data_IF_869570773106
#
_entry.id   IF_869570773106
#
_cell.length_a   1.000
_cell.length_b   1.000
_cell.length_c   1.000
_cell.angle_alpha   90.00
_cell.angle_beta   90.00
_cell.angle_gamma   90.00
#
_symmetry.space_group_name_H-M   'P 1'
#
loop_
_entity.id
_entity.type
_entity.pdbx_description
1 polymer ?
#
# COMPACT_ATOMS: atom_id res chain seq x y z
N UNK A 1 30.76 7.38 91.86
CA UNK A 1 29.59 8.63 92.10
C UNK A 1 29.27 8.80 90.95
N UNK A 2 27.56 8.36 90.62
CA UNK A 2 26.48 9.29 89.66
C UNK A 2 26.28 10.80 90.60
N UNK A 3 25.98 11.28 89.36
CA UNK A 3 24.55 11.54 88.73
C UNK A 3 24.30 12.26 87.49
N UNK A 4 23.69 11.33 86.44
CA UNK A 4 22.57 12.15 86.10
C UNK A 4 22.10 13.92 85.59
N UNK A 5 21.61 14.32 84.93
CA UNK A 5 20.75 14.32 83.88
C UNK A 5 19.93 15.46 83.20
N UNK A 6 19.76 15.71 81.96
CA UNK A 6 19.10 16.61 80.93
C UNK A 6 19.07 17.81 80.53
N UNK A 7 18.92 18.41 79.73
CA UNK A 7 18.36 19.51 79.16
C UNK A 7 17.96 19.71 77.83
N UNK A 8 16.64 19.41 76.77
CA UNK A 8 16.58 19.62 75.64
C UNK A 8 16.67 21.17 75.99
N UNK A 9 16.76 21.97 75.06
CA UNK A 9 16.29 23.07 73.92
C UNK A 9 16.77 22.93 72.33
N UNK A 10 16.08 22.91 71.45
CA UNK A 10 16.12 23.29 70.09
C UNK A 10 15.85 24.29 69.57
N UNK A 11 16.99 24.87 68.67
CA UNK A 11 16.90 26.37 67.80
C UNK A 11 17.72 26.01 66.81
N UNK A 12 16.74 26.42 65.47
CA UNK A 12 17.34 26.16 64.36
C UNK A 12 18.62 26.87 63.76
N UNK A 13 19.32 26.62 62.75
CA UNK A 13 20.23 27.22 61.72
C UNK A 13 20.68 25.90 60.74
N UNK A 14 20.53 25.64 59.21
CA UNK A 14 20.31 25.78 58.47
C UNK A 14 21.74 25.68 57.44
N UNK A 15 20.99 24.69 56.63
CA UNK A 15 22.33 24.82 55.33
C UNK A 15 23.28 23.71 55.02
N UNK A 16 23.24 23.05 54.27
CA UNK A 16 24.48 22.32 52.98
C UNK A 16 24.71 21.55 53.30
N UNK A 17 23.91 20.41 53.21
CA UNK A 17 24.62 19.11 52.32
C UNK A 17 23.05 18.38 51.50
N UNK A 18 22.86 17.88 50.14
CA UNK A 18 23.52 17.42 49.82
C UNK A 18 24.18 17.44 48.56
N UNK A 19 25.80 17.08 48.57
CA UNK A 19 26.20 16.97 47.33
C UNK A 19 26.25 14.86 47.11
N UNK A 20 24.95 14.67 46.48
CA UNK A 20 24.96 13.40 45.60
C UNK A 20 23.53 13.38 44.96
N UNK A 21 22.95 14.29 44.12
CA UNK A 21 21.86 14.28 43.61
C UNK A 21 22.46 14.44 41.81
N UNK A 22 22.28 14.10 41.13
CA UNK A 22 22.72 14.08 39.16
C UNK A 22 23.37 13.45 38.71
N UNK A 23 23.63 11.83 39.10
CA UNK A 23 23.58 11.47 37.76
C UNK A 23 23.04 10.17 37.97
N UNK A 24 21.97 9.65 38.01
CA UNK A 24 21.26 8.45 37.92
C UNK A 24 20.25 8.35 36.56
N UNK A 25 21.21 8.45 35.79
CA UNK A 25 20.22 7.96 34.30
C UNK A 25 19.82 6.41 34.39
N UNK A 26 18.29 7.18 35.15
CA UNK A 26 17.33 6.18 34.76
C UNK A 26 16.56 6.79 33.38
N UNK A 27 17.02 5.33 32.62
CA UNK A 27 16.12 5.11 31.21
C UNK A 27 15.42 4.70 32.26
N UNK A 28 14.14 5.40 32.04
CA UNK A 28 12.99 4.84 32.48
C UNK A 28 12.39 4.22 31.29
N UNK A 29 12.67 2.69 31.60
CA UNK A 29 12.55 2.17 29.91
C UNK A 29 10.07 2.27 29.99
N UNK A 30 10.08 3.65 29.61
CA UNK A 30 8.95 3.44 29.45
C UNK A 30 8.42 2.35 28.45
N UNK A 31 8.14 1.56 28.84
CA UNK A 31 7.79 0.59 27.52
C UNK A 31 6.95 1.38 27.11
N UNK A 32 7.26 1.65 25.01
CA UNK A 32 6.25 2.55 24.62
C UNK A 32 5.11 1.59 24.47
N UNK A 33 3.86 2.13 25.00
CA UNK A 33 2.35 1.68 25.22
C UNK A 33 2.50 0.66 23.77
N UNK A 34 2.11 -0.71 24.08
CA UNK A 34 2.09 -1.65 22.97
C UNK A 34 1.01 -1.34 22.14
N UNK A 35 1.46 -1.17 20.58
CA UNK A 35 0.22 -0.56 19.45
C UNK A 35 -0.25 -1.53 19.11
N UNK A 36 -1.55 -1.51 18.91
CA UNK A 36 -1.82 -2.68 18.41
C UNK A 36 -1.43 -3.12 16.91
N UNK A 37 -1.38 -3.99 16.58
CA UNK A 37 -0.62 -4.87 15.72
C UNK A 37 -1.77 -4.65 14.43
N UNK A 38 -1.80 -3.85 13.50
CA UNK A 38 -2.21 -3.71 12.33
C UNK A 38 -1.94 -5.10 11.19
N UNK A 39 -0.64 -5.35 11.01
CA UNK A 39 -0.61 -6.08 9.87
C UNK A 39 1.06 -6.67 9.85
N UNK A 40 1.31 -7.77 9.08
CA UNK A 40 2.28 -7.96 8.88
C UNK A 40 3.14 -7.86 7.40
N UNK A 41 4.29 -7.37 7.32
CA UNK A 41 5.36 -6.72 5.93
C UNK A 41 5.73 -7.79 5.51
N UNK A 42 6.06 -8.13 4.59
CA UNK A 42 7.04 -9.13 3.92
C UNK A 42 7.45 -8.79 2.84
N UNK A 43 9.26 -8.97 3.10
CA UNK A 43 10.42 -7.48 1.68
C UNK A 43 10.95 -6.61 2.19
N UNK A 44 11.79 -6.00 1.38
CA UNK A 44 13.11 -5.29 1.97
C UNK A 44 12.01 -3.73 1.88
N UNK A 45 11.37 -3.40 3.20
CA UNK A 45 11.47 -1.71 3.68
C UNK A 45 12.08 -1.17 4.71
N UNK A 46 11.72 0.21 4.73
CA UNK A 46 12.41 1.04 5.87
C UNK A 46 10.86 1.27 6.32
N UNK A 47 10.73 0.89 7.48
CA UNK A 47 9.82 1.17 8.74
C UNK A 47 10.11 2.40 9.62
N UNK A 48 9.45 3.01 10.02
CA UNK A 48 9.54 4.24 11.19
C UNK A 48 8.33 4.08 11.75
N UNK A 49 8.97 3.66 13.10
CA UNK A 49 7.29 3.78 14.03
C UNK A 49 7.06 4.69 14.46
N UNK A 50 5.36 5.22 14.75
CA UNK A 50 4.68 6.26 14.86
C UNK A 50 5.94 6.81 15.96
N UNK A 51 5.95 8.35 15.91
CA UNK A 51 6.87 8.75 17.32
C UNK A 51 7.85 8.29 17.49
N UNK A 52 8.86 7.50 16.96
CA UNK A 52 10.26 7.55 16.52
C UNK A 52 10.92 8.31 15.91
N UNK A 53 12.08 8.70 16.16
CA UNK A 53 13.07 9.78 15.27
C UNK A 53 13.73 8.74 13.94
N UNK A 54 14.35 7.90 14.65
CA UNK A 54 14.57 6.81 13.73
C UNK A 54 14.16 5.88 13.09
N UNK A 55 13.98 5.46 11.77
CA UNK A 55 13.82 4.24 10.54
C UNK A 55 14.53 2.84 11.02
N UNK A 56 13.70 2.17 10.97
CA UNK A 56 14.43 0.51 11.01
C UNK A 56 14.05 0.08 9.95
N UNK A 57 15.61 -0.75 9.02
CA UNK A 57 15.18 -1.29 8.16
C UNK A 57 15.00 -3.01 8.13
N UNK A 58 14.08 -3.15 7.66
CA UNK A 58 13.69 -4.83 7.62
C UNK A 58 13.80 -5.22 5.87
N UNK A 59 14.34 -6.55 6.22
CA UNK A 59 14.78 -7.22 4.59
C UNK A 59 13.57 -8.39 4.91
N UNK A 60 13.28 -9.27 5.73
CA UNK A 60 12.03 -10.12 6.20
C UNK A 60 10.80 -10.17 6.52
N UNK A 61 10.37 -10.75 7.27
CA UNK A 61 9.00 -10.33 7.82
C UNK A 61 9.18 -9.37 9.46
N UNK A 62 7.92 -8.47 9.19
CA UNK A 62 7.68 -8.01 9.99
C UNK A 62 6.46 -7.28 11.03
N UNK A 63 5.96 -7.21 12.16
CA UNK A 63 4.92 -6.57 12.52
C UNK A 63 4.80 -5.33 12.27
N UNK A 64 3.77 -4.60 11.98
CA UNK A 64 3.36 -3.13 11.75
C UNK A 64 2.44 -2.95 12.56
N UNK A 65 2.68 -1.91 13.44
CA UNK A 65 1.87 -1.27 14.61
C UNK A 65 1.13 0.07 13.82
N UNK A 66 -0.19 0.12 14.40
CA UNK A 66 -0.86 1.48 14.11
C UNK A 66 0.08 2.48 14.18
N UNK A 67 -0.22 3.32 13.47
CA UNK A 67 0.80 4.83 13.36
C UNK A 67 2.12 4.73 12.48
N UNK A 68 2.58 3.22 12.32
CA UNK A 68 3.83 3.50 11.16
C UNK A 68 4.27 3.83 9.98
N UNK A 69 5.09 4.38 9.54
CA UNK A 69 5.13 4.82 8.25
C UNK A 69 5.86 3.35 7.77
N UNK A 70 5.63 2.83 6.43
CA UNK A 70 6.49 1.90 5.83
C UNK A 70 6.66 2.54 4.72
N UNK A 71 8.02 2.65 4.08
CA UNK A 71 8.43 3.07 2.88
C UNK A 71 9.16 1.62 2.22
N UNK A 72 8.78 1.39 1.44
CA UNK A 72 9.30 -0.38 -0.01
C UNK A 72 10.45 0.62 -0.64
N UNK A 73 11.80 -0.29 -0.26
CA UNK A 73 12.92 0.00 -1.09
C UNK A 73 13.00 -1.41 -2.16
N UNK A 74 12.20 -2.53 -2.30
CA UNK A 74 11.96 -3.48 -3.13
C UNK A 74 9.72 -3.67 -3.22
N UNK A 75 9.83 -4.60 -4.01
CA UNK A 75 8.30 -4.86 -3.90
C UNK A 75 8.26 -5.75 -2.63
N UNK A 76 6.82 -4.86 -1.83
CA UNK A 76 6.60 -5.30 -0.45
C UNK A 76 5.56 -5.47 -0.97
N UNK A 77 5.21 -7.08 0.13
CA UNK A 77 3.77 -7.39 0.86
C UNK A 77 3.13 -7.16 2.18
N UNK A 78 2.21 -5.95 2.52
CA UNK A 78 1.94 -5.76 3.66
C UNK A 78 0.14 -6.58 3.50
N UNK A 79 0.38 -7.05 4.41
CA UNK A 79 -0.98 -7.93 4.87
C UNK A 79 -1.81 -7.26 6.18
N UNK A 80 -2.61 -6.84 5.91
CA UNK A 80 -3.38 -6.43 7.21
C UNK A 80 -4.29 -7.70 8.37
N UNK A 81 -4.70 -7.18 9.04
CA UNK A 81 -5.21 -7.79 9.90
C UNK A 81 -6.96 -8.38 9.91
N UNK A 82 -6.98 -7.73 8.16
CA UNK A 82 -8.47 -7.51 8.18
C UNK A 82 -8.50 -8.39 6.69
N UNK A 83 -7.34 -9.25 6.42
CA UNK A 83 -6.70 -9.95 5.40
C UNK A 83 -6.54 -9.21 3.91
N UNK A 84 -6.83 -7.70 4.15
CA UNK A 84 -6.44 -6.59 2.90
C UNK A 84 -5.01 -7.10 3.15
N UNK A 85 -4.59 -6.97 1.34
CA UNK A 85 -3.37 -7.27 0.70
C UNK A 85 -2.97 -5.71 -0.36
N UNK A 86 -1.59 -5.53 0.13
CA UNK A 86 -1.11 -4.37 0.06
C UNK A 86 -0.22 -4.51 -0.79
N UNK A 87 0.16 -4.68 -1.98
CA UNK A 87 1.71 -5.04 -3.02
C UNK A 87 2.27 -3.46 -3.39
N UNK A 88 3.19 -3.12 -2.50
CA UNK A 88 3.74 -2.04 -2.77
C UNK A 88 5.05 -1.42 -3.69
N UNK A 89 4.85 -1.12 -4.58
CA UNK A 89 6.34 -1.04 -5.80
C UNK A 89 7.34 -0.24 -5.26
N UNK A 90 8.46 0.18 -5.58
CA UNK A 90 9.83 0.38 -4.60
C UNK A 90 9.73 2.08 -4.71
N UNK A 91 9.76 3.04 -3.99
CA UNK A 91 9.72 3.86 -3.32
C UNK A 91 8.00 4.17 -3.14
N UNK A 92 7.29 3.54 -2.65
CA UNK A 92 6.02 3.44 -2.11
C UNK A 92 6.07 3.98 -0.25
N UNK A 93 5.19 5.03 -0.16
CA UNK A 93 5.21 5.08 1.27
C UNK A 93 3.78 5.47 1.74
N UNK A 94 3.81 4.07 2.91
CA UNK A 94 2.21 4.45 3.38
C UNK A 94 2.23 4.12 4.66
N UNK A 95 1.37 5.15 5.61
CA UNK A 95 1.35 4.71 6.85
C UNK A 95 -0.49 4.19 7.38
N UNK A 96 0.04 3.25 7.90
CA UNK A 96 -1.32 2.28 8.23
C UNK A 96 -1.61 2.78 9.76
N UNK A 97 -2.83 2.68 9.97
CA UNK A 97 -3.53 3.65 10.79
C UNK A 97 -4.82 3.01 11.19
N UNK A 98 -5.57 2.79 12.55
CA UNK A 98 -6.91 2.29 12.55
C UNK A 98 -7.96 3.26 12.65
N UNK A 99 -8.93 3.09 12.02
CA UNK A 99 -9.71 4.26 12.37
C UNK A 99 -10.39 4.27 13.78
N UNK A 100 -11.12 5.60 14.14
CA UNK A 100 -11.67 5.84 15.47
C UNK A 100 -12.61 4.98 15.83
N UNK A 101 -13.97 5.14 14.76
CA UNK A 101 -15.14 4.86 14.93
C UNK A 101 -14.92 3.47 15.06
N UNK A 102 -14.44 2.48 14.26
CA UNK A 102 -14.62 1.07 14.14
C UNK A 102 -13.55 -0.15 14.07
N UNK A 103 -12.26 0.63 14.38
CA UNK A 103 -11.51 -0.05 14.24
C UNK A 103 -10.19 -0.35 13.15
N UNK A 104 -11.38 -0.01 11.84
CA UNK A 104 -11.02 -0.70 10.38
C UNK A 104 -9.69 -0.18 10.05
N UNK A 105 -9.06 -0.69 9.24
CA UNK A 105 -7.57 -0.14 8.75
C UNK A 105 -7.52 0.65 8.31
N UNK A 106 -7.08 2.18 7.87
CA UNK A 106 -7.14 3.23 7.35
C UNK A 106 -5.67 3.06 6.93
N UNK A 107 -5.29 3.43 5.52
CA UNK A 107 -4.07 3.49 4.89
C UNK A 107 -3.76 4.47 4.60
N UNK A 108 -2.78 5.35 4.81
CA UNK A 108 -2.94 6.37 4.12
C UNK A 108 -1.27 6.36 3.33
N UNK A 109 -1.78 6.55 2.17
CA UNK A 109 -1.06 6.47 0.73
C UNK A 109 -0.54 8.05 0.57
N UNK A 110 1.46 8.33 0.55
CA UNK A 110 1.55 9.33 0.56
C UNK A 110 2.24 9.38 -0.83
N UNK A 111 2.91 8.69 -0.94
CA UNK A 111 3.48 8.60 -2.50
C UNK A 111 3.85 7.19 -2.92
N UNK A 112 3.96 6.96 -4.56
CA UNK A 112 4.74 6.14 -5.09
C UNK A 112 3.34 5.16 -5.50
N UNK A 113 3.20 4.08 -6.31
CA UNK A 113 2.62 3.11 -6.49
C UNK A 113 2.07 1.54 -5.92
N UNK A 114 0.80 1.60 -5.57
CA UNK A 114 0.06 0.48 -4.62
C UNK A 114 -0.32 -0.30 -5.40
N UNK A 115 -0.62 -1.99 -5.37
CA UNK A 115 -1.63 -2.61 -5.87
C UNK A 115 -2.32 -2.88 -4.93
N UNK A 116 -3.85 -2.57 -4.46
CA UNK A 116 -4.79 -3.87 -3.40
C UNK A 116 -5.42 -4.59 -3.94
N UNK A 117 -5.62 -5.52 -2.37
CA UNK A 117 -7.06 -6.57 -3.11
C UNK A 117 -7.25 -6.29 -1.50
N UNK A 118 -8.68 -6.31 -1.78
CA UNK A 118 -9.50 -6.25 -0.25
C UNK A 118 -11.19 -6.57 -0.54
N UNK A 119 -11.44 -7.76 0.29
CA UNK A 119 -12.63 -7.88 0.56
C UNK A 119 -13.59 -6.99 1.77
N UNK A 120 -12.62 -6.39 2.40
CA UNK A 120 -13.19 -5.66 3.21
C UNK A 120 -13.90 -4.27 2.68
N UNK A 121 -15.26 -3.93 3.43
CA UNK A 121 -15.89 -2.71 2.63
C UNK A 121 -15.79 -1.88 3.20
N UNK A 122 -15.19 -1.88 4.72
CA UNK A 122 -14.74 -1.02 5.48
C UNK A 122 -13.48 -0.30 5.75
N UNK A 123 -12.52 -1.39 4.57
CA UNK A 123 -10.90 -0.24 4.02
C UNK A 123 -11.18 0.84 3.47
N UNK A 124 -10.37 1.55 4.24
CA UNK A 124 -10.55 3.02 3.35
C UNK A 124 -8.62 3.47 3.44
N UNK A 125 -8.36 3.61 2.01
CA UNK A 125 -7.15 3.98 1.44
C UNK A 125 -7.13 5.86 1.71
N UNK A 126 -6.81 7.04 2.22
CA UNK A 126 -6.35 8.38 2.30
C UNK A 126 -5.16 8.66 1.87
N UNK A 127 -5.30 10.14 0.95
CA UNK A 127 -4.16 11.07 0.31
C UNK A 127 -4.03 12.20 1.03
N UNK A 128 -3.27 12.83 0.38
CA UNK A 128 -3.53 14.66 0.87
C UNK A 128 -4.83 14.50 0.29
N UNK A 129 -5.46 14.40 -0.41
CA UNK A 129 -6.44 15.32 -1.59
C UNK A 129 -7.49 13.99 -2.04
N UNK A 130 -7.04 13.08 -1.75
CA UNK A 130 -8.08 11.75 -2.02
C UNK A 130 -8.33 11.08 -0.78
N UNK A 131 -10.50 10.02 -0.97
CA UNK A 131 -10.46 9.49 0.60
C UNK A 131 -10.76 8.12 -0.60
N UNK A 132 -10.07 6.87 -0.84
CA UNK A 132 -10.95 5.97 -1.44
C UNK A 132 -11.48 5.26 -0.62
N UNK A 133 -12.74 4.75 -0.96
CA UNK A 133 -13.57 3.97 -0.21
C UNK A 133 -13.69 2.70 -1.31
N UNK A 134 -14.62 1.50 -1.05
CA UNK A 134 -14.30 0.37 -1.94
C UNK A 134 -15.51 -0.62 -1.34
N UNK A 135 -15.80 -1.63 -2.38
CA UNK A 135 -17.15 -2.77 -1.87
C UNK A 135 -16.20 -3.59 -2.99
N UNK A 136 -15.83 -4.95 -1.86
CA UNK A 136 -14.60 -5.79 -3.08
C UNK A 136 -13.93 -5.54 -3.32
N UNK A 137 -12.63 -4.89 -4.00
CA UNK A 137 -12.08 -4.20 -5.25
C UNK A 137 -10.13 -4.99 -5.25
N UNK A 138 -10.61 -4.76 -6.33
CA UNK A 138 -8.60 -4.92 -6.21
C UNK A 138 -8.50 -3.70 -7.55
N UNK A 139 -7.50 -2.62 -7.34
CA UNK A 139 -7.28 -1.31 -7.21
C UNK A 139 -5.79 -1.05 -7.49
N UNK A 140 -5.56 -0.79 -8.43
CA UNK A 140 -4.22 0.46 -8.33
C UNK A 140 -4.32 1.41 -8.03
N UNK A 141 -3.19 2.35 -7.23
CA UNK A 141 -3.54 3.63 -7.00
C UNK A 141 -1.61 4.16 -6.88
N UNK A 142 -1.68 5.25 -7.69
CA UNK A 142 -0.75 6.16 -7.83
C UNK A 142 -0.49 7.25 -7.35
N UNK A 143 0.19 7.88 -6.34
CA UNK A 143 0.37 9.53 -5.62
C UNK A 143 1.52 9.92 -6.42
N UNK A 144 1.19 10.67 -6.80
CA UNK A 144 2.63 11.59 -6.84
C UNK A 144 2.99 12.47 -5.85
N UNK A 145 4.60 12.52 -5.58
CA UNK A 145 4.88 13.50 -4.71
C UNK A 145 3.96 15.10 -4.96
N UNK A 146 4.01 15.10 -6.24
CA UNK A 146 3.55 16.44 -6.58
C UNK A 146 1.71 16.68 -6.09
N UNK A 147 1.00 15.73 -5.48
CA UNK A 147 -0.71 15.26 -5.17
C UNK A 147 -1.33 14.94 -6.36
N UNK A 148 -0.66 14.88 -7.37
CA UNK A 148 -1.39 14.11 -8.75
C UNK A 148 -1.98 12.80 -8.12
N UNK A 149 -2.85 12.04 -8.24
CA UNK A 149 -4.00 10.87 -7.86
C UNK A 149 -4.39 10.04 -9.12
N UNK A 150 -4.04 8.71 -9.23
CA UNK A 150 -4.29 8.00 -10.62
C UNK A 150 -4.84 6.82 -10.05
N UNK A 151 -5.50 6.34 -9.91
CA UNK A 151 -6.37 4.89 -9.62
C UNK A 151 -7.57 4.13 -10.75
N UNK A 152 -7.08 3.03 -10.58
CA UNK A 152 -7.46 2.02 -11.79
C UNK A 152 -7.81 0.76 -10.73
N UNK A 153 -9.60 0.66 -11.31
CA UNK A 153 -10.43 -0.21 -10.72
C UNK A 153 -10.12 -1.44 -11.62
N UNK A 154 -9.24 -2.45 -11.48
CA UNK A 154 -9.06 -4.03 -11.66
C UNK A 154 -10.08 -5.07 -11.70
N UNK A 155 -11.08 -4.82 -10.51
CA UNK A 155 -11.93 -5.42 -10.55
C UNK A 155 -12.80 -5.09 -9.27
N UNK A 156 -14.11 -4.88 -9.23
CA UNK A 156 -14.95 -4.50 -8.43
C UNK A 156 -14.97 -2.86 -8.39
N UNK A 157 -15.89 -2.27 -7.52
CA UNK A 157 -16.25 -0.58 -7.18
C UNK A 157 -14.78 -0.27 -6.16
N UNK A 158 -14.60 1.15 -6.96
CA UNK A 158 -13.90 1.82 -5.79
C UNK A 158 -14.82 3.05 -6.21
N UNK A 159 -14.72 3.96 -4.92
CA UNK A 159 -15.33 5.46 -4.83
C UNK A 159 -14.63 6.14 -4.53
N UNK A 160 -13.94 7.42 -5.49
CA UNK A 160 -13.14 8.03 -5.02
C UNK A 160 -13.67 9.39 -4.34
N UNK A 161 -13.63 9.37 -3.05
CA UNK A 161 -13.79 10.90 -2.79
C UNK A 161 -12.82 12.31 -2.52
N UNK A 162 -13.05 13.45 -3.36
CA UNK A 162 -12.25 14.38 -3.60
C UNK A 162 -13.02 15.60 -3.60
N UNK A 163 -12.84 16.52 -2.44
CA UNK A 163 -13.11 17.64 -2.20
C UNK A 163 -14.81 17.78 -1.77
N UNK A 164 -15.19 16.76 -1.11
CA UNK A 164 -16.21 16.20 -0.88
C UNK A 164 -17.62 15.66 -2.13
N UNK A 165 -16.78 16.11 -3.21
CA UNK A 165 -17.07 15.16 -4.04
C UNK A 165 -17.07 13.57 -4.98
N UNK A 166 -17.90 12.44 -4.62
CA UNK A 166 -17.00 11.29 -4.70
C UNK A 166 -18.40 10.62 -6.27
N UNK A 167 -16.69 10.30 -6.76
CA UNK A 167 -16.90 9.72 -7.95
C UNK A 167 -16.67 8.17 -7.94
N UNK A 168 -17.32 7.45 -8.61
CA UNK A 168 -17.71 5.52 -8.63
C UNK A 168 -17.15 5.70 -9.98
N UNK A 169 -15.79 4.60 -9.52
CA UNK A 169 -15.13 3.85 -10.69
C UNK A 169 -15.14 2.32 -10.91
N UNK A 170 -15.97 2.54 -12.07
CA UNK A 170 -16.10 1.00 -12.26
C UNK A 170 -14.96 0.10 -12.49
N UNK A 171 -15.08 -1.10 -12.90
CA UNK A 171 -13.76 -2.18 -13.18
C UNK A 171 -13.53 -1.93 -14.84
N UNK A 172 -12.37 -1.59 -15.25
CA UNK A 172 -11.87 -1.26 -16.43
C UNK A 172 -11.70 0.76 -15.94
N UNK A 173 -12.85 0.77 -15.31
CA UNK A 173 -12.52 2.96 -15.21
C UNK A 173 -11.07 3.40 -14.59
N UNK A 174 -10.67 3.85 -14.71
CA UNK A 174 -9.55 5.19 -14.43
C UNK A 174 -10.20 6.35 -13.52
N UNK A 175 -9.56 6.95 -12.62
CA UNK A 175 -9.81 8.12 -12.09
C UNK A 175 -8.30 8.58 -12.11
N UNK A 176 -8.60 10.54 -12.38
CA UNK A 176 -7.52 10.92 -12.21
C UNK A 176 -8.25 12.30 -10.85
N UNK A 177 -6.92 12.26 -10.36
CA UNK A 177 -7.03 13.79 -9.54
C UNK A 177 -6.23 14.50 -9.30
N UNK A 178 -6.33 15.87 -9.86
CA UNK A 178 -5.24 16.60 -10.27
C UNK A 178 -4.05 17.59 -8.81
N UNK A 179 -3.91 17.76 -8.32
CA UNK A 179 -2.78 18.35 -7.11
C UNK A 179 -4.16 20.00 -7.34
N UNK A 180 -4.99 19.68 -6.05
CA UNK A 180 -6.01 21.22 -6.22
C UNK A 180 -7.12 20.86 -7.07
N UNK A 181 -7.09 19.78 -7.75
CA UNK A 181 -8.24 19.68 -8.78
C UNK A 181 -9.34 18.19 -8.13
N UNK A 182 -10.81 18.23 -8.20
CA UNK A 182 -11.66 17.40 -8.22
C UNK A 182 -11.61 16.14 -9.10
N UNK A 183 -11.87 14.92 -8.38
CA UNK A 183 -11.54 13.67 -8.61
C UNK A 183 -12.36 13.36 -10.10
N UNK A 184 -11.67 13.20 -11.43
CA UNK A 184 -12.41 12.66 -12.81
C UNK A 184 -12.26 11.79 -13.08
N UNK A 185 -13.76 11.12 -13.60
CA UNK A 185 -13.01 9.56 -14.66
C UNK A 185 -12.31 9.97 -15.87
N UNK A 186 -11.08 9.80 -15.72
CA UNK A 186 -10.58 9.19 -17.34
C UNK A 186 -11.58 8.41 -17.71
N UNK A 187 -12.53 8.58 -19.03
CA UNK A 187 -12.94 7.53 -19.83
C UNK A 187 -12.02 6.92 -20.71
N UNK A 188 -12.17 5.64 -20.88
CA UNK A 188 -11.19 5.25 -21.67
C UNK A 188 -11.39 6.46 -22.78
N UNK A 189 -10.62 6.93 -23.38
CA UNK A 189 -10.68 7.38 -25.00
C UNK A 189 -10.78 5.95 -25.99
N UNK A 190 -11.69 5.98 -26.70
CA UNK A 190 -11.70 4.41 -27.66
C UNK A 190 -10.11 4.79 -28.28
N UNK A 191 -9.58 4.19 -28.46
CA UNK A 191 -7.83 4.48 -28.90
C UNK A 191 -8.75 4.66 -30.75
N UNK A 192 -8.73 6.17 -30.82
CA UNK A 192 -8.84 6.70 -32.33
C UNK A 192 -7.61 6.34 -32.87
N UNK A 193 -7.01 5.20 -33.27
CA UNK A 193 -6.21 4.88 -34.26
C UNK A 193 -6.05 5.72 -35.41
N UNK A 194 -5.49 6.54 -35.07
CA UNK A 194 -5.02 7.60 -35.87
C UNK A 194 -4.85 7.65 -37.71
N UNK A 195 -5.78 7.79 -38.46
CA UNK A 195 -6.05 7.16 -39.70
C UNK A 195 -4.01 7.51 -40.47
N UNK A 196 -3.78 6.31 -40.77
CA UNK A 196 -2.22 6.46 -41.03
C UNK A 196 -2.19 7.76 -41.86
N UNK A 197 -0.59 8.15 -41.41
CA UNK A 197 -0.41 9.24 -41.85
C UNK A 197 0.05 9.21 -43.57
N UNK A 198 -0.59 10.19 -44.32
CA UNK A 198 -0.34 10.23 -46.04
C UNK A 198 1.23 9.55 -46.64
N UNK A 199 1.02 8.25 -47.31
CA UNK A 199 2.36 7.76 -47.29
C UNK A 199 3.17 8.87 -47.96
N UNK A 200 4.84 9.31 -48.09
CA UNK A 200 5.26 10.19 -48.74
C UNK A 200 5.41 9.40 -50.08
N UNK A 201 5.84 10.28 -50.63
CA UNK A 201 6.38 9.91 -52.42
C UNK A 201 7.10 8.27 -52.61
N UNK A 202 6.51 7.75 -53.25
CA UNK A 202 7.39 6.35 -53.27
C UNK A 202 9.05 6.33 -53.94
N UNK A 203 9.91 6.34 -53.59
CA UNK A 203 11.04 6.02 -54.06
C UNK A 203 11.27 4.33 -54.43
N UNK A 204 11.74 3.96 -55.44
CA UNK A 204 11.82 2.35 -55.51
C UNK A 204 12.53 2.22 -54.54
N UNK A 205 11.91 0.12 -54.03
CA UNK A 205 11.81 -0.37 -53.05
C UNK A 205 13.04 -1.06 -53.09
N UNK A 206 13.74 -1.06 -52.30
CA UNK A 206 15.20 -2.45 -51.34
C UNK A 206 14.44 -3.52 -51.22
N UNK A 207 14.15 -4.42 -51.95
CA UNK A 207 14.59 -5.91 -51.67
C UNK A 207 13.64 -6.20 -49.98
N UNK A 208 12.22 -6.23 -49.92
CA UNK A 208 12.05 -6.92 -48.58
C UNK A 208 12.77 -7.83 -47.96
N UNK A 209 13.69 -7.64 -46.80
CA UNK A 209 13.95 -8.62 -45.89
C UNK A 209 12.76 -8.96 -45.11
N UNK A 210 12.65 -10.01 -45.15
CA UNK A 210 10.93 -10.59 -44.35
C UNK A 210 11.17 -10.35 -42.68
N UNK A 211 10.59 -9.00 -41.88
CA UNK A 211 11.14 -8.80 -40.53
C UNK A 211 9.92 -9.64 -40.09
N UNK A 212 9.96 -10.80 -38.70
CA UNK A 212 9.42 -11.59 -38.25
C UNK A 212 7.86 -10.58 -37.80
N UNK A 213 6.92 -11.30 -37.99
CA UNK A 213 5.59 -10.90 -36.96
C UNK A 213 6.24 -11.01 -35.74
N UNK A 214 6.08 -9.61 -34.90
CA UNK A 214 6.19 -9.38 -33.33
C UNK A 214 4.46 -9.99 -32.99
N UNK A 215 5.10 -10.63 -32.28
CA UNK A 215 4.02 -11.98 -31.45
C UNK A 215 3.23 -10.67 -30.76
N UNK A 216 2.08 -11.28 -30.45
CA UNK A 216 1.15 -10.73 -29.08
C UNK A 216 1.54 -11.11 -27.98
N UNK A 217 1.51 -9.83 -26.99
CA UNK A 217 1.73 -10.74 -25.64
C UNK A 217 1.78 -11.74 -25.08
N UNK A 218 2.60 -12.81 -24.78
CA UNK A 218 1.97 -14.28 -24.24
C UNK A 218 1.31 -14.20 -22.95
N UNK A 219 0.28 -13.96 -22.54
CA UNK A 219 -0.16 -14.18 -21.38
C UNK A 219 0.19 -15.33 -20.51
N UNK A 220 1.01 -15.88 -19.38
CA UNK A 220 1.47 -17.02 -18.60
C UNK A 220 0.47 -17.21 -17.76
N UNK A 221 0.28 -18.39 -16.97
CA UNK A 221 -0.20 -18.41 -15.42
C UNK A 221 0.52 -19.53 -15.57
N UNK A 222 0.52 -19.87 -14.44
CA UNK A 222 0.76 -21.35 -13.09
C UNK A 222 -0.04 -22.03 -12.65
N UNK A 223 -0.16 -22.84 -12.80
CA UNK A 223 -1.48 -23.33 -11.98
C UNK A 223 -0.93 -23.90 -10.58
N UNK A 224 -2.18 -23.59 -10.04
CA UNK A 224 -1.45 -23.37 -8.28
C UNK A 224 -2.77 -24.83 -8.23
N UNK A 225 -2.59 -25.42 -6.58
CA UNK A 225 -3.54 -26.91 -6.35
C UNK A 225 -4.88 -25.92 -6.10
N UNK A 226 -5.90 -26.45 -7.04
CA UNK A 226 -7.28 -25.96 -6.56
C UNK A 226 -7.38 -25.09 -8.21
N UNK A 227 -6.97 -24.76 -8.90
CA UNK A 227 -7.16 -24.03 -10.35
C UNK A 227 -7.39 -25.16 -10.95
N UNK A 228 -9.19 -24.69 -11.68
CA UNK A 228 -9.59 -25.78 -12.92
C UNK A 228 -9.44 -24.89 -14.53
N UNK A 229 -9.48 -25.72 -15.29
CA UNK A 229 -9.87 -24.89 -16.92
C UNK A 229 -10.70 -24.47 -16.86
N UNK A 230 -12.29 -24.30 -16.48
CA UNK A 230 -13.39 -23.72 -15.72
C UNK A 230 -13.02 -22.52 -15.30
N UNK A 231 -12.15 -22.63 -14.11
CA UNK A 231 -12.27 -21.54 -13.24
C UNK A 231 -11.14 -20.09 -14.09
N UNK A 232 -10.12 -21.07 -14.84
CA UNK A 232 -9.49 -19.95 -15.54
C UNK A 232 -9.79 -19.56 -16.66
N UNK A 233 -10.30 -20.48 -17.83
CA UNK A 233 -11.42 -19.69 -18.72
C UNK A 233 -11.92 -18.64 -18.29
N UNK A 234 -12.88 -18.63 -17.54
CA UNK A 234 -13.83 -17.77 -16.71
C UNK A 234 -12.64 -16.33 -16.34
N UNK A 235 -11.56 -16.51 -15.62
CA UNK A 235 -10.88 -15.31 -15.02
C UNK A 235 -10.02 -14.50 -15.94
N UNK A 236 -9.70 -15.00 -17.26
CA UNK A 236 -9.13 -14.69 -18.41
C UNK A 236 -9.93 -14.65 -19.62
N UNK A 237 -11.64 -14.82 -19.41
CA UNK A 237 -12.31 -14.51 -20.59
C UNK A 237 -12.13 -15.01 -21.79
N UNK A 238 -11.63 -16.52 -21.89
CA UNK A 238 -11.20 -17.62 -22.80
C UNK A 238 -12.34 -18.67 -22.70
N UNK A 239 -12.31 -19.80 -23.66
CA UNK A 239 -13.22 -20.89 -23.63
C UNK A 239 -12.08 -21.60 -22.97
N UNK A 240 -12.44 -22.53 -22.56
CA UNK A 240 -11.63 -24.44 -22.29
C UNK A 240 -11.06 -24.69 -22.98
N UNK A 241 -11.78 -24.59 -24.61
CA UNK A 241 -11.48 -25.36 -25.31
C UNK A 241 -9.96 -24.37 -26.15
N UNK A 242 -9.85 -22.93 -25.78
CA UNK A 242 -8.88 -22.64 -26.32
C UNK A 242 -7.64 -22.36 -25.56
N UNK A 243 -8.09 -22.68 -23.90
CA UNK A 243 -6.35 -22.87 -22.92
C UNK A 243 -6.44 -24.52 -23.34
N UNK A 244 -7.20 -25.63 -23.77
CA UNK A 244 -6.57 -26.87 -23.82
C UNK A 244 -5.52 -26.78 -25.35
N UNK A 245 -6.53 -26.27 -26.27
CA UNK A 245 -5.73 -26.15 -27.45
C UNK A 245 -4.26 -25.42 -27.52
N UNK A 246 -4.29 -24.41 -27.03
CA UNK A 246 -3.11 -23.32 -26.42
C UNK A 246 -2.30 -24.16 -25.84
N UNK A 247 -2.61 -25.00 -25.03
CA UNK A 247 -1.78 -25.84 -23.77
C UNK A 247 -1.54 -27.16 -24.43
N UNK A 248 -2.10 -28.13 -25.85
CA UNK A 248 -2.21 -29.47 -26.04
C UNK A 248 -2.74 -30.39 -24.53
N UNK A 249 -3.56 -29.50 -23.98
CA UNK A 249 -4.23 -30.88 -22.89
C UNK A 249 -5.75 -31.34 -23.65
N UNK A 250 -5.85 -32.52 -23.14
CA UNK A 250 -6.39 -33.62 -23.53
C UNK A 250 -7.64 -33.97 -22.72
N UNK A 251 -7.07 -33.96 -21.26
CA UNK A 251 -8.29 -33.84 -20.63
C UNK A 251 -8.33 -33.15 -19.88
N UNK A 252 -9.21 -32.06 -19.67
CA UNK A 252 -9.86 -30.93 -18.92
C UNK A 252 -10.15 -31.49 -17.25
N UNK A 253 -9.95 -32.27 -16.74
CA UNK A 253 -10.02 -32.67 -15.35
C UNK A 253 -8.92 -33.01 -14.72
N UNK A 254 -7.36 -32.31 -15.21
CA UNK A 254 -5.89 -32.79 -15.01
C UNK A 254 -5.78 -32.15 -13.74
#
# INVERSE_FOLDING_TARGET
MKPFVLRSVVVAALLLVPFLALFRWQVAMSTPPTRAAVGTLSGMAQVLPAGAENSKRTTTQATIEAGDTVRALAAVRLTLADGSIIMMEPGAVVTVRTAKDDGSPVVFHEAGRLSVETNNPAFRLQSSNLTLAVDKAQFRAEISPTGDAYVVAEHGLVYGTSEGETVTVAEGESMHVGAGQRARLLQSTPVVVPPPPPAPPRTPTPTVTPVPPTQPPTLIHVIEQGDTLTYLAQKYNVTVDAIMKANNIQDPNL
#
